data_IF_454145370521
#
_entry.id   IF_454145370521
#
_cell.length_a   1.000
_cell.length_b   1.000
_cell.length_c   1.000
_cell.angle_alpha   90.00
_cell.angle_beta   90.00
_cell.angle_gamma   90.00
#
_symmetry.space_group_name_H-M   'P 1'
#
loop_
_entity.id
_entity.type
_entity.pdbx_description
1 polymer ?
#
# COMPACT_ATOMS: atom_id res chain seq x y z
N UNK A 1 22.02 41.18 -11.96
CA UNK A 1 22.35 39.81 -11.95
C UNK A 1 22.83 39.10 -10.43
N UNK A 2 21.80 38.21 -10.45
CA UNK A 2 22.56 37.75 -8.66
C UNK A 2 22.13 36.41 -9.18
N UNK A 3 23.03 35.27 -8.92
CA UNK A 3 23.19 33.81 -9.17
C UNK A 3 22.32 33.47 -7.81
N UNK A 4 21.48 33.34 -7.96
CA UNK A 4 20.72 31.97 -7.12
C UNK A 4 20.61 30.84 -7.12
N UNK A 5 21.98 30.05 -6.65
CA UNK A 5 22.39 28.94 -6.96
C UNK A 5 21.34 27.84 -7.13
N UNK A 6 20.99 27.08 -8.07
CA UNK A 6 19.91 25.79 -8.45
C UNK A 6 20.17 25.14 -7.32
N UNK A 7 20.32 24.76 -6.36
CA UNK A 7 20.97 23.74 -5.46
C UNK A 7 20.22 23.75 -4.24
N UNK A 8 19.26 24.52 -3.44
CA UNK A 8 18.69 24.59 -2.70
C UNK A 8 17.05 24.47 -2.63
N UNK A 9 16.55 24.60 -3.58
CA UNK A 9 15.43 24.21 -4.40
C UNK A 9 15.08 22.55 -4.15
N UNK A 10 15.79 21.49 -3.90
CA UNK A 10 15.32 20.20 -3.35
C UNK A 10 14.91 20.40 -1.72
N UNK A 11 14.31 21.27 -2.02
CA UNK A 11 13.04 20.74 -0.53
C UNK A 11 12.65 19.09 -0.76
N UNK A 12 13.59 18.36 0.15
CA UNK A 12 13.09 16.77 0.42
C UNK A 12 10.97 16.54 -0.11
N UNK A 13 11.24 16.21 -1.21
CA UNK A 13 9.75 15.65 -1.06
C UNK A 13 9.96 14.48 -0.49
N UNK A 14 9.01 14.78 0.92
CA UNK A 14 9.04 13.43 1.99
C UNK A 14 8.64 12.45 0.92
N UNK A 15 8.79 11.68 1.10
CA UNK A 15 8.90 9.72 -0.01
C UNK A 15 8.17 9.33 1.19
N UNK A 16 6.81 9.62 1.50
CA UNK A 16 6.12 8.85 2.18
C UNK A 16 5.89 7.22 1.67
N UNK A 17 6.81 6.68 1.87
CA UNK A 17 7.12 5.54 2.40
C UNK A 17 7.10 4.93 3.59
N UNK A 18 5.95 3.95 3.93
CA UNK A 18 5.46 3.74 5.58
C UNK A 18 7.35 3.20 6.08
N UNK A 19 7.37 3.62 7.27
CA UNK A 19 9.05 3.22 7.77
C UNK A 19 8.66 2.05 8.16
N UNK A 20 7.50 1.60 9.45
CA UNK A 20 7.36 0.58 10.06
C UNK A 20 5.71 -0.27 9.16
N UNK A 21 6.07 -0.59 8.49
CA UNK A 21 5.38 -1.62 7.71
C UNK A 21 4.31 -3.10 7.86
N UNK A 22 5.27 -3.25 8.83
CA UNK A 22 4.39 -4.46 9.55
C UNK A 22 3.79 -3.82 10.79
N UNK A 23 3.81 -2.78 11.53
CA UNK A 23 2.89 -2.04 12.36
C UNK A 23 1.68 -1.73 11.84
N UNK A 24 1.94 -1.58 10.49
CA UNK A 24 0.74 -0.81 9.53
C UNK A 24 -0.37 -2.33 9.04
N UNK A 25 0.54 -3.70 8.81
CA UNK A 25 0.47 -4.24 8.62
C UNK A 25 -1.25 -5.19 9.81
N UNK A 26 0.03 -4.82 11.36
CA UNK A 26 -0.93 -5.48 12.62
C UNK A 26 -2.40 -4.91 12.53
N UNK A 27 -2.02 -3.36 12.58
CA UNK A 27 -3.28 -2.00 12.35
C UNK A 27 -4.52 -2.98 11.57
N UNK A 28 -3.97 -2.98 10.49
CA UNK A 28 -4.66 -3.52 8.64
C UNK A 28 -5.95 -4.26 9.63
N UNK A 29 -5.24 -5.63 9.86
CA UNK A 29 -6.10 -6.89 10.69
C UNK A 29 -7.90 -6.53 11.92
N UNK A 30 -7.25 -5.17 12.15
CA UNK A 30 -8.65 -4.48 12.66
C UNK A 30 -9.23 -3.77 12.10
N UNK A 31 -9.20 -3.27 10.65
CA UNK A 31 -10.28 -3.10 9.83
C UNK A 31 -11.13 -3.97 9.07
N UNK A 32 -12.69 -3.63 9.07
CA UNK A 32 -13.48 -4.12 8.09
C UNK A 32 -13.48 -3.83 6.10
N UNK A 33 -12.97 -3.97 5.59
CA UNK A 33 -13.11 -4.32 3.91
C UNK A 33 -13.94 -5.05 3.67
N UNK A 34 -14.73 -4.59 2.28
CA UNK A 34 -15.67 -5.20 1.68
C UNK A 34 -15.61 -4.88 0.01
N UNK A 35 -16.02 -5.18 -0.31
CA UNK A 35 -15.84 -5.22 -1.94
C UNK A 35 -17.35 -4.63 -2.54
N UNK A 36 -16.57 -3.81 -3.26
CA UNK A 36 -17.99 -2.64 -3.96
C UNK A 36 -18.36 -3.15 -5.55
N UNK A 37 -17.28 -3.11 -5.85
CA UNK A 37 -17.29 -3.31 -7.52
C UNK A 37 -15.86 -4.53 -7.80
N UNK A 38 -15.58 -4.55 -8.82
CA UNK A 38 -14.74 -5.38 -9.44
C UNK A 38 -13.14 -4.89 -8.47
N UNK A 39 -12.24 -3.51 -8.55
CA UNK A 39 -11.51 -3.15 -8.29
C UNK A 39 -11.34 -2.65 -7.33
N UNK A 40 -12.91 -1.87 -6.70
CA UNK A 40 -13.05 -1.18 -5.51
C UNK A 40 -13.67 -1.51 -3.91
N UNK A 41 -12.90 -1.57 -2.91
CA UNK A 41 -13.23 -1.76 -1.62
C UNK A 41 -13.68 -0.41 -0.89
N UNK A 42 -14.82 -0.92 0.09
CA UNK A 42 -14.38 0.12 1.11
C UNK A 42 -14.10 -0.47 2.21
N UNK A 43 -13.43 0.31 3.26
CA UNK A 43 -12.45 0.24 4.12
C UNK A 43 -12.99 0.98 5.32
N UNK A 44 -13.26 0.30 6.36
CA UNK A 44 -14.06 1.03 7.43
C UNK A 44 -13.11 0.91 8.77
N UNK A 45 -13.34 1.59 9.77
CA UNK A 45 -12.60 1.76 11.00
C UNK A 45 -13.84 0.67 11.99
N UNK A 46 -13.21 -0.25 12.41
CA UNK A 46 -14.32 -1.01 13.91
C UNK A 46 -14.89 -0.11 14.66
N UNK A 47 -14.07 0.83 14.96
CA UNK A 47 -14.64 1.72 16.12
C UNK A 47 -14.95 3.19 15.62
N UNK A 48 -14.98 3.26 14.37
CA UNK A 48 -15.59 4.38 13.80
C UNK A 48 -15.71 3.91 12.45
N UNK A 49 -17.41 3.56 12.89
CA UNK A 49 -18.07 2.84 11.27
C UNK A 49 -18.26 4.17 10.10
N UNK A 50 -18.45 5.53 10.69
CA UNK A 50 -18.48 7.29 10.19
C UNK A 50 -17.34 7.38 8.98
N UNK A 51 -15.96 6.31 9.71
CA UNK A 51 -15.07 7.13 9.01
C UNK A 51 -14.50 6.11 8.02
N UNK A 52 -14.78 5.83 6.66
CA UNK A 52 -14.83 5.32 5.42
C UNK A 52 -14.07 5.54 4.45
N UNK A 53 -13.38 4.74 4.25
CA UNK A 53 -12.04 4.56 2.99
C UNK A 53 -12.25 4.20 1.83
N UNK A 54 -11.99 4.75 0.77
CA UNK A 54 -12.05 4.22 -0.39
C UNK A 54 -10.93 3.58 -1.23
N UNK A 55 -11.00 2.50 -1.37
CA UNK A 55 -9.74 1.85 -1.96
C UNK A 55 -9.94 1.37 -2.95
N UNK A 56 -8.98 1.83 -4.57
CA UNK A 56 -8.61 0.93 -5.66
C UNK A 56 -7.69 0.03 -5.84
N UNK A 57 -8.06 -1.08 -6.28
CA UNK A 57 -6.76 -2.18 -6.10
C UNK A 57 -6.18 -2.30 -7.62
N UNK A 58 -5.70 -2.28 -8.76
CA UNK A 58 -5.59 -2.81 -9.73
C UNK A 58 -4.19 -3.72 -9.82
N UNK A 59 -4.45 -4.99 -11.12
CA UNK A 59 -3.08 -5.72 -11.24
C UNK A 59 -2.21 -5.58 -12.56
N UNK A 60 -1.48 -5.43 -13.01
CA UNK A 60 -0.78 -5.14 -14.22
C UNK A 60 -0.36 -7.10 -14.80
N UNK A 61 0.13 -6.85 -15.56
CA UNK A 61 0.70 -8.01 -16.41
C UNK A 61 2.27 -8.24 -15.64
N UNK A 62 2.42 -7.30 -15.10
CA UNK A 62 4.47 -7.56 -14.72
C UNK A 62 4.09 -8.06 -12.87
N UNK A 63 3.20 -8.51 -12.61
CA UNK A 63 2.85 -8.82 -10.84
C UNK A 63 3.16 -7.42 -10.24
N UNK A 64 2.77 -6.22 -10.89
CA UNK A 64 2.70 -4.82 -9.68
C UNK A 64 1.21 -4.82 -9.75
N UNK A 65 1.09 -3.92 -8.34
CA UNK A 65 0.04 -3.89 -8.09
C UNK A 65 0.01 -1.55 -7.44
N UNK A 66 -1.23 -1.53 -8.66
CA UNK A 66 -1.45 -0.01 -8.53
C UNK A 66 -2.87 0.07 -7.08
N UNK A 67 -2.51 0.61 -6.34
CA UNK A 67 -3.61 0.87 -5.73
C UNK A 67 -4.08 2.72 -4.94
N UNK A 68 -4.86 2.60 -4.90
CA UNK A 68 -5.47 4.44 -4.33
C UNK A 68 -6.19 4.06 -3.26
N UNK A 69 -5.85 5.09 -2.34
CA UNK A 69 -7.19 5.40 -1.02
C UNK A 69 -7.51 7.21 -1.14
N UNK A 70 -8.40 6.82 -0.75
CA UNK A 70 -9.14 8.73 -0.25
C UNK A 70 -8.36 8.75 1.33
N UNK A 71 -8.00 7.79 1.87
CA UNK A 71 -7.15 9.13 3.22
C UNK A 71 -6.17 9.57 2.77
N UNK A 72 -5.76 10.60 4.18
CA UNK A 72 -4.69 11.54 3.58
C UNK A 72 -3.36 11.26 3.82
N UNK A 73 -3.18 9.85 4.14
CA UNK A 73 -1.73 9.57 3.18
C UNK A 73 -1.07 9.54 2.23
N UNK A 74 -2.67 9.14 1.31
CA UNK A 74 -2.74 8.84 -0.10
C UNK A 74 -2.76 9.86 -0.82
N UNK A 75 -3.52 10.86 0.13
CA UNK A 75 -3.33 12.50 -0.81
C UNK A 75 -2.29 13.11 -0.50
N UNK A 76 -1.36 12.68 0.31
CA UNK A 76 0.30 13.48 0.13
C UNK A 76 1.06 12.25 -0.55
N UNK A 77 0.52 11.38 -1.32
CA UNK A 77 1.43 10.35 -1.83
C UNK A 77 2.52 9.46 -1.17
N UNK A 78 1.58 9.10 -0.73
CA UNK A 78 1.96 7.99 0.35
C UNK A 78 1.32 6.41 0.02
N UNK A 79 2.13 5.44 -0.27
CA UNK A 79 1.80 4.11 -0.31
C UNK A 79 1.57 3.40 0.96
N UNK A 80 0.80 2.19 0.77
CA UNK A 80 0.58 1.23 1.42
C UNK A 80 0.07 1.80 2.93
N UNK A 81 -0.48 2.35 2.90
CA UNK A 81 -1.92 2.82 4.16
C UNK A 81 -1.93 1.60 4.71
N UNK A 82 -2.82 1.57 6.05
CA UNK A 82 -3.62 0.23 6.60
C UNK A 82 -4.66 0.15 5.97
N UNK A 83 -5.09 1.31 5.10
CA UNK A 83 -6.62 0.75 4.23
C UNK A 83 -5.93 -0.10 2.93
N UNK A 84 -4.81 0.48 2.62
CA UNK A 84 -4.86 -0.28 1.29
C UNK A 84 -3.90 -2.07 1.52
N UNK A 85 -3.21 -2.13 2.64
CA UNK A 85 -3.27 -3.33 3.08
C UNK A 85 -4.24 -4.24 3.61
N UNK A 86 -5.18 -3.51 4.19
CA UNK A 86 -6.53 -4.58 4.90
C UNK A 86 -7.60 -4.49 3.35
N UNK A 87 -7.55 -3.80 2.40
CA UNK A 87 -8.51 -4.19 0.74
C UNK A 87 -7.84 -5.20 0.56
N UNK A 88 -6.23 -5.48 -0.03
CA UNK A 88 -5.37 -6.24 -0.23
C UNK A 88 -5.36 -7.59 0.24
N UNK A 89 -5.46 -7.79 1.84
CA UNK A 89 -5.14 -8.52 2.48
C UNK A 89 -6.86 -9.23 2.39
N UNK A 90 -7.76 -8.66 2.29
CA UNK A 90 -9.84 -9.19 2.33
C UNK A 90 -9.80 -9.75 0.45
N UNK A 91 -9.31 -9.07 -0.33
CA UNK A 91 -8.87 -9.87 -1.85
C UNK A 91 -8.03 -11.16 -2.00
N UNK A 92 -7.01 -11.06 -0.83
CA UNK A 92 -6.08 -12.36 -0.87
C UNK A 92 -6.82 -13.18 -0.13
N UNK A 93 -7.90 -12.80 0.97
CA UNK A 93 -8.60 -14.24 1.61
C UNK A 93 -9.31 -14.85 0.81
N UNK A 94 -10.35 -13.85 0.26
CA UNK A 94 -11.18 -14.26 -0.93
C UNK A 94 -10.42 -15.35 -1.94
N UNK A 95 -9.28 -15.79 -2.09
CA UNK A 95 -8.88 -16.18 -2.79
C UNK A 95 -8.09 -17.73 -2.15
N UNK A 96 -8.62 -17.63 -0.69
CA UNK A 96 -7.53 -18.82 -0.01
C UNK A 96 -6.21 -18.26 -0.01
N UNK A 97 -5.79 -17.01 0.12
CA UNK A 97 -4.45 -17.07 -0.05
C UNK A 97 -4.04 -15.59 1.36
N UNK A 98 -2.38 -15.87 1.62
CA UNK A 98 -1.97 -14.94 2.90
C UNK A 98 -1.19 -14.03 2.49
N UNK A 99 -1.24 -12.79 2.51
CA UNK A 99 -0.38 -11.36 2.40
C UNK A 99 0.55 -11.11 3.27
N UNK A 100 2.03 -11.01 3.11
CA UNK A 100 2.64 -10.26 3.82
C UNK A 100 3.74 -9.44 2.98
N UNK A 101 3.83 -8.28 3.86
CA UNK A 101 4.43 -6.83 3.22
C UNK A 101 5.60 -6.47 3.95
N UNK A 102 6.76 -6.35 3.03
CA UNK A 102 8.03 -6.05 3.33
C UNK A 102 8.69 -4.39 2.49
N UNK A 103 9.45 -3.74 3.57
CA UNK A 103 10.03 -2.41 2.80
C UNK A 103 11.75 -2.83 1.41
N UNK A 104 11.59 -3.76 1.04
CA UNK A 104 12.78 -4.58 0.60
C UNK A 104 12.65 -5.64 -0.24
N UNK A 105 13.45 -5.47 -1.30
CA UNK A 105 12.58 -6.42 -2.29
C UNK A 105 13.80 -8.20 -1.86
N UNK A 106 14.85 -7.96 -1.15
CA UNK A 106 15.35 -8.61 -0.33
C UNK A 106 14.75 -9.80 0.88
N UNK A 107 14.33 -8.57 1.76
CA UNK A 107 13.51 -9.55 2.42
C UNK A 107 12.02 -9.95 2.10
N UNK A 108 11.26 -10.00 1.09
CA UNK A 108 10.24 -10.53 0.05
C UNK A 108 10.92 -11.86 -0.50
N UNK A 109 11.79 -11.71 -1.38
CA UNK A 109 12.79 -12.70 -1.51
C UNK A 109 12.84 -14.15 -0.89
N UNK A 110 13.66 -13.58 0.28
CA UNK A 110 14.23 -14.56 1.50
C UNK A 110 13.31 -15.77 1.69
N UNK A 111 11.32 -15.02 1.50
CA UNK A 111 10.39 -15.57 1.67
C UNK A 111 9.71 -16.94 1.36
N UNK A 112 10.30 -16.99 -0.39
CA UNK A 112 10.57 -17.90 -1.35
C UNK A 112 9.35 -18.10 -1.76
N UNK A 113 8.47 -17.29 -2.04
CA UNK A 113 6.64 -17.40 -2.19
C UNK A 113 6.65 -16.29 -3.39
N UNK A 114 5.35 -15.95 -4.01
CA UNK A 114 4.87 -15.54 -5.38
C UNK A 114 5.12 -14.15 -4.67
N UNK A 115 5.82 -13.05 -4.97
CA UNK A 115 6.16 -11.90 -5.10
C UNK A 115 5.18 -10.91 -6.43
N UNK A 116 4.58 -9.59 -5.30
CA UNK A 116 4.04 -8.62 -6.47
C UNK A 116 4.79 -7.02 -5.95
N UNK A 117 4.88 -6.41 -6.44
CA UNK A 117 5.26 -5.10 -6.15
C UNK A 117 3.95 -4.01 -6.48
N UNK A 118 3.97 -3.29 -5.15
CA UNK A 118 3.07 -2.23 -4.68
C UNK A 118 3.72 -1.23 -5.44
N UNK A 119 2.96 -0.61 -6.42
CA UNK A 119 3.71 0.63 -7.01
C UNK A 119 3.34 1.87 -6.17
N UNK A 120 4.20 2.81 -5.87
CA UNK A 120 3.86 4.12 -5.35
C UNK A 120 4.07 5.01 -6.28
N UNK A 121 3.60 6.55 -6.14
CA UNK A 121 3.21 7.67 -6.74
C UNK A 121 3.95 8.12 -7.68
N UNK A 122 5.55 7.59 -7.68
CA UNK A 122 6.70 7.87 -8.44
C UNK A 122 7.76 6.94 -8.59
N UNK A 123 6.97 5.33 -8.71
CA UNK A 123 7.43 4.20 -9.67
C UNK A 123 8.73 3.41 -9.00
N UNK A 124 9.48 4.35 -8.17
CA UNK A 124 10.53 3.55 -7.06
C UNK A 124 10.23 3.53 -5.34
N UNK A 125 9.19 4.32 -5.00
CA UNK A 125 9.13 3.96 -3.87
C UNK A 125 7.92 3.58 -3.04
N UNK A 126 7.75 1.91 -4.03
CA UNK A 126 6.87 0.84 -3.62
C UNK A 126 7.30 -0.19 -2.23
N UNK A 127 6.62 -0.44 -2.60
CA UNK A 127 7.08 -1.93 -1.56
C UNK A 127 6.63 -3.51 -1.90
N UNK A 128 6.79 -4.30 -1.13
CA UNK A 128 7.16 -5.53 -2.04
C UNK A 128 5.83 -6.16 -1.43
N UNK A 129 5.32 -7.26 -1.90
CA UNK A 129 4.09 -8.17 -1.12
C UNK A 129 4.57 -9.67 -1.59
N UNK A 130 4.71 -10.55 -0.31
CA UNK A 130 4.42 -11.97 -0.86
C UNK A 130 3.02 -12.80 -0.71
N UNK A 131 3.03 -13.69 -1.05
CA UNK A 131 1.97 -14.17 -1.10
C UNK A 131 1.73 -15.86 -1.12
N UNK A 132 1.27 -16.40 0.07
CA UNK A 132 1.11 -17.81 0.28
C UNK A 132 -0.33 -18.56 0.65
N UNK A 133 -0.03 -19.82 0.18
CA UNK A 133 -1.51 -20.59 0.69
C UNK A 133 -1.84 -20.06 1.80
N UNK A 134 -2.89 -19.92 2.60
CA UNK A 134 -3.73 -19.70 3.30
C UNK A 134 -3.73 -20.87 4.44
#
# INVERSE_FOLDING_TARGET
>A
MYNISVAESRKVRRRMKPIHIKSLQKKSRHLRSRRINKDTYIVESVTNPMANHVVTIQFDHNHRVHARCTCRWATYNGVACTHVIAALQHMADLKGRKLSFWLTEQEAERQKHKRFYLEGPFGNDGIWITSRAA
#
